data_IF_831248555932
#
_entry.id   IF_831248555932
#
_cell.length_a   1.000
_cell.length_b   1.000
_cell.length_c   1.000
_cell.angle_alpha   90.00
_cell.angle_beta   90.00
_cell.angle_gamma   90.00
#
_symmetry.space_group_name_H-M   'P 1'
#
loop_
_entity.id
_entity.type
_entity.pdbx_description
1 polymer ?
#
# COMPACT_ATOMS: atom_id res chain seq x y z
N UNK A 1 -9.70 -20.71 -37.20
CA UNK A 1 -11.02 -20.98 -36.03
C UNK A 1 -10.89 -22.40 -35.33
N UNK A 2 -9.30 -22.84 -35.73
CA UNK A 2 -9.05 -24.05 -35.41
C UNK A 2 -8.01 -23.65 -33.76
N UNK A 3 -8.13 -22.71 -33.36
CA UNK A 3 -6.78 -22.05 -32.45
C UNK A 3 -7.35 -22.08 -31.19
N UNK A 4 -8.71 -21.50 -31.09
CA UNK A 4 -9.38 -20.66 -30.14
C UNK A 4 -10.02 -22.02 -29.17
N UNK A 5 -10.00 -23.31 -29.49
CA UNK A 5 -10.43 -24.52 -29.23
C UNK A 5 -8.82 -25.11 -27.46
N UNK A 6 -8.45 -24.52 -27.75
CA UNK A 6 -6.49 -24.68 -26.71
C UNK A 6 -6.33 -24.06 -25.72
N UNK A 7 -7.62 -23.13 -25.57
CA UNK A 7 -7.56 -22.10 -25.00
C UNK A 7 -8.87 -22.10 -24.15
N UNK A 8 -9.06 -22.89 -23.30
CA UNK A 8 -10.14 -23.39 -22.52
C UNK A 8 -9.39 -22.65 -21.29
N UNK A 9 -10.42 -21.61 -20.55
CA UNK A 9 -10.16 -21.31 -19.20
C UNK A 9 -10.11 -22.39 -18.53
N UNK A 10 -9.82 -22.74 -17.45
CA UNK A 10 -9.64 -23.55 -16.52
C UNK A 10 -10.83 -24.13 -15.81
N UNK A 11 -11.58 -25.07 -16.42
CA UNK A 11 -13.07 -25.46 -15.67
C UNK A 11 -12.94 -25.47 -14.15
N UNK A 12 -13.42 -24.76 -13.59
CA UNK A 12 -14.07 -24.29 -12.28
C UNK A 12 -14.57 -25.37 -11.62
N UNK A 13 -14.45 -26.03 -10.33
CA UNK A 13 -14.82 -26.73 -9.81
C UNK A 13 -14.29 -27.31 -8.36
N UNK A 14 -12.91 -27.81 -8.60
CA UNK A 14 -11.41 -27.75 -7.61
C UNK A 14 -11.18 -26.17 -7.60
N UNK A 15 -11.42 -25.63 -8.87
CA UNK A 15 -10.73 -24.44 -8.77
C UNK A 15 -11.07 -23.01 -7.50
N UNK A 16 -12.59 -23.44 -6.98
CA UNK A 16 -13.10 -22.04 -6.81
C UNK A 16 -12.59 -21.45 -5.52
N UNK A 17 -11.92 -22.86 -4.05
CA UNK A 17 -11.48 -22.77 -3.18
C UNK A 17 -9.76 -22.29 -3.39
N UNK A 18 -9.37 -22.81 -4.15
CA UNK A 18 -8.17 -22.20 -4.83
C UNK A 18 -7.72 -20.71 -5.04
N UNK A 19 -8.63 -20.46 -5.93
CA UNK A 19 -9.25 -19.32 -6.64
C UNK A 19 -9.39 -18.10 -5.20
N UNK A 20 -10.43 -18.04 -4.32
CA UNK A 20 -10.64 -17.47 -3.39
C UNK A 20 -9.39 -17.51 -2.08
N UNK A 21 -9.12 -18.61 -1.78
CA UNK A 21 -7.45 -18.56 -1.33
C UNK A 21 -6.68 -17.68 -1.33
N UNK A 22 -6.39 -17.51 -2.87
CA UNK A 22 -5.42 -16.53 -3.70
C UNK A 22 -5.80 -15.42 -3.46
N UNK A 23 -6.95 -15.37 -3.98
CA UNK A 23 -7.35 -13.83 -4.03
C UNK A 23 -7.39 -13.31 -2.68
N UNK A 24 -7.68 -13.67 -1.25
CA UNK A 24 -7.55 -13.51 0.14
C UNK A 24 -6.45 -12.96 0.17
N UNK A 25 -5.36 -13.99 -0.21
CA UNK A 25 -3.57 -14.08 0.17
C UNK A 25 -3.13 -12.88 -1.09
N UNK A 26 -4.03 -12.30 -2.02
CA UNK A 26 -3.33 -11.15 -2.52
C UNK A 26 -3.95 -9.83 -1.62
N UNK A 27 -4.97 -10.01 -1.54
CA UNK A 27 -5.70 -9.00 -0.81
C UNK A 27 -4.85 -8.72 0.76
N UNK A 28 -4.59 -9.79 1.48
CA UNK A 28 -3.62 -9.71 2.58
C UNK A 28 -2.01 -8.97 2.27
N UNK A 29 -1.80 -9.29 1.57
CA UNK A 29 -0.58 -9.58 1.06
C UNK A 29 -0.47 -7.77 0.92
N UNK A 30 -1.36 -7.48 -0.01
CA UNK A 30 -1.28 -6.15 -0.45
C UNK A 30 -2.13 -5.02 1.01
N UNK A 31 -2.56 -5.76 1.48
CA UNK A 31 -2.99 -4.97 2.72
C UNK A 31 -1.86 -4.60 3.80
N UNK A 32 -0.93 -5.90 3.57
CA UNK A 32 0.36 -5.81 4.88
C UNK A 32 1.23 -4.96 3.85
N UNK A 33 1.76 -5.39 2.95
CA UNK A 33 2.27 -4.27 2.34
C UNK A 33 2.34 -2.82 1.99
N UNK A 34 1.05 -3.03 2.12
CA UNK A 34 0.69 -0.87 1.37
C UNK A 34 0.38 -0.15 2.86
N UNK A 35 -0.48 -0.89 3.49
CA UNK A 35 -0.99 -0.35 4.74
C UNK A 35 -0.15 -0.13 5.45
N UNK A 36 0.66 -1.19 6.13
CA UNK A 36 1.71 -1.33 6.77
C UNK A 36 2.77 -0.22 6.70
N UNK A 37 3.40 0.17 5.55
CA UNK A 37 4.47 1.26 5.66
C UNK A 37 3.49 2.57 5.81
N UNK A 38 2.50 2.46 4.64
CA UNK A 38 1.64 4.10 4.85
C UNK A 38 1.51 4.16 6.39
N UNK A 39 0.72 3.43 7.01
CA UNK A 39 0.85 3.72 8.62
C UNK A 39 1.76 4.40 9.16
N UNK A 40 2.83 3.26 8.74
CA UNK A 40 4.02 4.09 9.38
C UNK A 40 4.78 4.99 9.21
N UNK A 41 4.94 5.74 7.68
CA UNK A 41 4.90 7.05 7.26
C UNK A 41 4.22 7.84 7.88
N UNK A 42 2.56 7.83 7.91
CA UNK A 42 2.06 8.68 8.35
C UNK A 42 2.11 9.00 10.05
N UNK A 43 2.61 7.63 11.06
CA UNK A 43 2.81 7.96 12.59
C UNK A 43 4.02 8.96 12.89
N UNK A 44 4.94 8.88 11.70
CA UNK A 44 6.48 9.40 11.56
C UNK A 44 5.98 10.76 11.33
N UNK A 45 5.12 11.42 10.20
CA UNK A 45 5.20 12.30 9.66
C UNK A 45 3.58 13.00 11.23
N UNK A 46 3.05 12.62 12.05
CA UNK A 46 2.37 13.34 12.80
C UNK A 46 3.06 13.38 14.12
N UNK A 47 4.36 12.51 14.43
CA UNK A 47 5.20 12.54 15.49
C UNK A 47 6.19 13.78 15.10
N UNK A 48 6.20 13.99 13.70
CA UNK A 48 7.35 14.95 13.31
C UNK A 48 6.25 16.48 13.81
N UNK A 49 5.20 16.47 13.37
CA UNK A 49 4.81 17.78 13.75
C UNK A 49 4.54 17.89 15.01
N UNK A 50 4.06 17.50 15.87
CA UNK A 50 3.75 17.16 17.49
C UNK A 50 5.57 17.69 18.08
N UNK A 51 6.54 17.52 17.58
CA UNK A 51 7.44 17.61 17.91
C UNK A 51 8.30 18.93 17.41
N UNK A 52 7.27 19.31 16.82
CA UNK A 52 8.08 20.87 16.17
C UNK A 52 7.54 22.02 17.38
N UNK A 53 8.15 22.63 17.79
CA UNK A 53 8.18 23.39 18.28
C UNK A 53 8.43 24.96 18.06
N UNK A 54 7.32 25.85 18.75
CA UNK A 54 7.73 27.26 18.01
C UNK A 54 9.16 27.90 18.48
N UNK A 55 9.50 28.07 17.39
CA UNK A 55 11.12 28.74 17.04
C UNK A 55 11.12 27.83 16.08
N UNK A 56 11.61 26.26 15.61
CA UNK A 56 12.20 25.83 15.08
C UNK A 56 12.66 25.69 13.65
N UNK A 57 13.41 25.57 12.96
CA UNK A 57 13.97 25.78 11.96
C UNK A 57 13.66 24.40 11.19
N UNK A 58 12.31 24.38 10.03
CA UNK A 58 12.10 23.23 9.42
C UNK A 58 12.51 23.32 7.96
N UNK A 59 13.20 21.81 6.78
CA UNK A 59 12.97 22.21 5.72
C UNK A 59 11.43 20.97 5.06
N UNK A 60 10.74 21.75 4.49
CA UNK A 60 9.58 21.10 3.47
C UNK A 60 10.23 20.48 2.39
N UNK A 61 9.17 19.46 2.02
CA UNK A 61 9.43 18.56 1.00
C UNK A 61 10.21 18.90 -0.37
N UNK A 62 9.49 20.65 -0.49
CA UNK A 62 9.97 21.45 -1.71
C UNK A 62 11.60 21.69 -1.87
N UNK A 63 12.29 21.34 -0.54
CA UNK A 63 13.63 22.63 -0.54
C UNK A 63 13.47 23.30 0.34
N UNK A 64 12.05 24.18 0.90
CA UNK A 64 11.59 25.18 1.22
C UNK A 64 12.36 25.55 3.20
N UNK A 65 13.25 26.56 3.37
CA UNK A 65 13.70 26.87 4.74
C UNK A 65 12.47 27.70 5.64
N UNK A 66 11.61 27.08 6.28
CA UNK A 66 10.60 27.69 7.32
C UNK A 66 11.05 27.81 8.75
N UNK A 67 10.94 28.34 9.44
CA UNK A 67 10.77 28.85 11.26
C UNK A 67 9.44 28.91 11.05
N UNK A 68 8.86 27.83 12.11
CA UNK A 68 7.43 27.76 12.70
C UNK A 68 7.55 28.80 13.56
N UNK A 69 6.81 29.78 13.69
CA UNK A 69 6.51 30.99 14.52
C UNK A 69 5.14 30.53 15.66
#
# INVERSE_FOLDING_TARGET
MFQILLMAPPQGGGADWTTFVFLIGIFVIMYFFMIRPQAKKQKDQKNFIEQIQKGQKIVTVSGVHGKIS
#
